data_IF_024408086329
#
_entry.id   IF_024408086329
#
_cell.length_a   1.000
_cell.length_b   1.000
_cell.length_c   1.000
_cell.angle_alpha   90.00
_cell.angle_beta   90.00
_cell.angle_gamma   90.00
#
_symmetry.space_group_name_H-M   'P 1'
#
loop_
_entity.id
_entity.type
_entity.pdbx_description
1 polymer ?
#
# COMPACT_ATOMS: atom_id res chain seq x y z
N UNK A 1 0.47 0.74 -1.86
CA UNK A 1 -0.04 -0.37 -1.07
C UNK A 1 1.94 -1.09 -0.29
N UNK A 2 1.67 -1.16 0.87
CA UNK A 2 2.79 -1.55 1.48
C UNK A 2 2.54 -3.17 1.99
N UNK A 3 3.96 -3.87 1.74
CA UNK A 3 3.72 -5.45 1.97
C UNK A 3 5.06 -5.48 3.26
N UNK A 4 4.43 -6.00 4.54
CA UNK A 4 5.36 -6.78 5.82
C UNK A 4 5.56 -7.77 4.97
N UNK A 5 7.02 -8.11 4.25
CA UNK A 5 7.36 -9.31 3.96
C UNK A 5 7.91 -9.98 5.40
N UNK A 6 8.74 -9.31 6.15
CA UNK A 6 9.60 -9.37 7.57
C UNK A 6 8.94 -8.81 8.63
N UNK A 7 8.05 -9.93 9.66
CA UNK A 7 7.63 -9.33 10.59
C UNK A 7 8.51 -9.20 11.85
N UNK A 8 10.19 -9.23 11.55
CA UNK A 8 11.03 -9.28 12.43
C UNK A 8 11.85 -7.77 11.90
N UNK A 9 10.99 -7.01 11.14
CA UNK A 9 12.11 -5.54 10.85
C UNK A 9 11.44 -4.41 11.69
N UNK A 10 12.58 -4.17 12.24
CA UNK A 10 12.27 -2.96 13.20
C UNK A 10 11.80 -1.57 12.55
N UNK A 11 11.19 -0.87 13.38
CA UNK A 11 10.64 0.69 12.82
C UNK A 11 9.98 0.59 11.45
N UNK A 12 9.01 -0.53 11.56
CA UNK A 12 8.04 -0.63 10.47
C UNK A 12 6.82 0.70 10.19
N UNK A 13 6.62 1.32 11.54
CA UNK A 13 5.74 2.27 11.33
C UNK A 13 6.63 3.93 10.64
N UNK A 14 7.41 4.18 11.28
CA UNK A 14 8.68 5.07 10.89
C UNK A 14 8.85 4.50 9.29
N UNK A 15 9.60 3.43 9.04
CA UNK A 15 9.39 3.86 7.40
C UNK A 15 8.32 3.54 6.49
N UNK A 16 7.12 3.22 6.84
CA UNK A 16 6.04 3.80 6.18
C UNK A 16 5.83 4.87 6.40
N UNK A 17 6.00 5.64 7.31
CA UNK A 17 5.24 7.37 7.04
C UNK A 17 6.66 8.13 6.35
N UNK A 18 8.00 7.55 6.40
CA UNK A 18 9.05 8.42 5.70
C UNK A 18 8.81 7.86 3.87
N UNK A 19 7.91 6.16 3.48
CA UNK A 19 8.20 6.16 2.16
C UNK A 19 6.91 7.05 1.73
N UNK A 20 6.12 7.01 2.90
CA UNK A 20 4.57 7.73 2.50
C UNK A 20 5.02 9.53 1.54
N UNK A 21 5.94 10.02 2.37
CA UNK A 21 6.26 11.59 2.50
C UNK A 21 7.23 11.23 0.91
N UNK A 22 7.71 10.46 0.81
CA UNK A 22 8.78 10.14 -0.30
C UNK A 22 8.32 10.05 -1.81
N UNK A 23 7.44 9.02 -1.72
CA UNK A 23 6.41 8.66 -3.02
C UNK A 23 4.93 9.35 -3.22
N UNK A 24 5.17 9.64 -4.49
CA UNK A 24 4.26 10.85 -5.15
C UNK A 24 2.77 9.75 -5.43
N UNK A 25 2.41 8.92 -4.46
CA UNK A 25 1.09 8.28 -4.57
C UNK A 25 0.80 8.08 -2.97
N UNK A 26 -0.87 8.03 -2.37
CA UNK A 26 -1.12 7.73 -1.59
C UNK A 26 -0.58 6.07 -1.12
N UNK A 27 -0.55 5.95 0.06
CA UNK A 27 -0.89 4.32 0.56
C UNK A 27 -2.28 3.69 0.30
N UNK A 28 -2.81 3.34 -0.55
CA UNK A 28 -3.90 2.44 -0.99
C UNK A 28 -4.14 0.87 -0.11
N UNK A 29 -3.13 0.85 0.68
CA UNK A 29 -3.42 -0.22 1.48
C UNK A 29 -2.22 -1.24 2.07
N UNK A 30 -1.73 -1.87 3.15
CA UNK A 30 -0.78 -2.51 3.78
C UNK A 30 -1.58 -3.83 3.81
N UNK A 31 -0.59 -4.66 3.47
CA UNK A 31 -0.25 -6.72 3.25
C UNK A 31 0.21 -6.73 5.21
N UNK A 32 -0.44 -7.08 5.94
CA UNK A 32 0.74 -7.76 6.79
C UNK A 32 1.60 -9.03 6.67
N UNK A 33 2.54 -9.66 7.01
CA UNK A 33 2.97 -10.35 7.35
C UNK A 33 2.19 -11.65 7.34
N UNK A 34 2.01 -12.71 5.68
CA UNK A 34 0.96 -13.83 5.49
C UNK A 34 1.28 -14.90 5.01
N UNK A 35 1.95 -16.01 5.92
CA UNK A 35 2.15 -17.36 5.07
C UNK A 35 1.31 -18.09 4.28
N UNK A 36 1.72 -18.49 2.69
CA UNK A 36 0.68 -18.50 1.88
C UNK A 36 -0.10 -17.89 1.36
N UNK A 37 0.17 -16.39 1.18
CA UNK A 37 -0.53 -15.15 0.68
C UNK A 37 -1.52 -15.40 -0.28
N UNK A 38 -0.93 -16.33 -1.35
CA UNK A 38 -1.63 -16.68 -2.81
C UNK A 38 -2.88 -17.81 -2.23
N UNK A 39 -3.12 -18.31 -1.14
CA UNK A 39 -4.02 -19.20 -0.90
C UNK A 39 -4.73 -18.31 -0.11
N UNK A 40 -5.22 -17.19 -0.07
CA UNK A 40 -5.69 -16.04 0.83
C UNK A 40 -6.77 -15.22 0.49
N UNK A 41 -7.76 -14.75 0.85
CA UNK A 41 -8.34 -13.79 0.00
C UNK A 41 -7.75 -12.23 0.51
N UNK A 42 -7.11 -11.59 -0.54
CA UNK A 42 -6.40 -10.43 -0.54
C UNK A 42 -7.28 -9.18 -0.32
N UNK A 43 -8.04 -8.82 -1.32
CA UNK A 43 -8.69 -8.09 -1.67
C UNK A 43 -8.96 -6.34 -0.61
N UNK A 44 -9.48 -7.64 0.94
CA UNK A 44 -10.16 -6.94 1.89
C UNK A 44 -8.59 -5.76 2.59
N UNK A 45 -7.36 -5.95 1.96
CA UNK A 45 -6.12 -5.02 1.98
C UNK A 45 -5.93 -4.14 1.60
N UNK A 46 -7.02 -3.81 0.46
CA UNK A 46 -6.84 -2.49 -0.46
C UNK A 46 -7.87 -1.87 -0.78
N UNK A 47 -7.39 -0.44 -0.31
CA UNK A 47 -9.12 0.20 -0.47
C UNK A 47 -8.43 1.10 -2.21
N UNK A 48 -10.27 0.39 -2.96
CA UNK A 48 -9.95 0.47 -4.17
C UNK A 48 -10.53 1.94 -4.56
N UNK A 49 -11.26 2.73 -3.92
CA UNK A 49 -11.86 3.79 -3.86
C UNK A 49 -10.55 5.21 -3.77
N UNK A 50 -9.36 4.73 -3.02
CA UNK A 50 -8.30 5.60 -2.73
C UNK A 50 -7.54 5.74 -4.29
N UNK A 51 -7.60 4.33 -5.05
CA UNK A 51 -7.41 4.60 -6.35
C UNK A 51 -7.57 5.20 -7.40
N UNK A 52 -9.19 4.85 -7.49
CA UNK A 52 -10.12 5.74 -8.03
C UNK A 52 -9.83 7.42 -8.23
N UNK A 53 -9.43 7.88 -6.92
CA UNK A 53 -9.25 9.27 -6.88
C UNK A 53 -7.94 9.85 -7.56
N UNK A 54 -6.58 8.83 -7.22
CA UNK A 54 -5.58 9.28 -7.73
C UNK A 54 -5.42 8.84 -9.08
N UNK A 55 -5.83 8.14 -9.52
CA UNK A 55 -6.30 7.95 -11.29
C UNK A 55 -6.87 8.94 -11.86
N UNK A 56 -7.56 9.67 -11.19
CA UNK A 56 -8.21 11.00 -11.51
C UNK A 56 -7.66 12.32 -11.75
N UNK A 57 -6.50 12.31 -10.64
CA UNK A 57 -5.42 13.34 -10.09
C UNK A 57 -4.14 13.16 -11.55
N UNK A 58 -3.97 12.10 -12.02
CA UNK A 58 -3.30 11.67 -13.25
C UNK A 58 -3.82 12.05 -14.36
N UNK A 59 -4.50 12.10 -14.60
CA UNK A 59 -5.42 12.45 -16.20
C UNK A 59 -4.50 13.61 -16.45
N UNK A 60 -3.80 13.68 -17.21
CA UNK A 60 -3.15 14.68 -18.64
C UNK A 60 -4.38 15.71 -19.07
N UNK A 61 -5.21 16.50 -19.04
CA UNK A 61 -5.82 17.12 -19.83
C UNK A 61 -5.02 17.03 -21.14
N UNK A 62 -6.16 16.47 -22.02
CA UNK A 62 -5.17 16.13 -23.65
C UNK A 62 -4.90 17.46 -24.06
#
# INVERSE_FOLDING_TARGET
MANRINPGLAHYAEIIDVLSKKLPAPLIGELPYLPRAEQRELSRYVDLDMLGNVMAIDRIPA
#
